data_IF_104905408919
#
_entry.id   IF_104905408919
#
_cell.length_a   1.000
_cell.length_b   1.000
_cell.length_c   1.000
_cell.angle_alpha   90.00
_cell.angle_beta   90.00
_cell.angle_gamma   90.00
#
_symmetry.space_group_name_H-M   'P 1'
#
loop_
_entity.id
_entity.type
_entity.pdbx_description
1 polymer ?
#
# COMPACT_ATOMS: atom_id res chain seq x y z
N UNK A 1 -19.34 -8.48 31.34
CA UNK A 1 -18.12 -9.17 31.29
C UNK A 1 -17.97 -9.29 31.25
N UNK A 2 -18.29 -8.46 31.21
CA UNK A 2 -18.14 -9.09 31.68
C UNK A 2 -17.42 -9.57 31.64
N UNK A 3 -17.96 -9.22 31.68
CA UNK A 3 -16.92 -9.23 32.04
C UNK A 3 -17.07 -9.53 31.67
N UNK A 4 -16.96 -9.52 32.64
CA UNK A 4 -16.46 -9.67 32.22
C UNK A 4 -15.36 -9.54 31.96
N UNK A 5 -16.39 -8.81 32.22
CA UNK A 5 -15.58 -9.34 31.78
C UNK A 5 -15.50 -9.16 32.00
N UNK A 6 -15.77 -9.09 31.03
CA UNK A 6 -15.11 -8.64 30.62
C UNK A 6 -15.24 -8.47 29.96
N UNK A 7 -15.07 -7.89 30.05
CA UNK A 7 -15.10 -7.05 29.96
C UNK A 7 -14.80 -7.35 29.53
N UNK A 8 -14.59 -6.68 29.41
CA UNK A 8 -14.26 -6.34 28.60
C UNK A 8 -13.56 -6.30 28.80
N UNK A 9 -13.59 -6.15 28.88
CA UNK A 9 -13.29 -5.21 28.84
C UNK A 9 -12.68 -5.14 28.19
N UNK A 10 -12.24 -4.88 27.63
CA UNK A 10 -11.76 -4.63 26.75
C UNK A 10 -11.92 -4.20 26.00
N UNK A 11 -11.68 -3.06 25.57
CA UNK A 11 -11.68 -2.19 25.13
C UNK A 11 -11.59 -2.17 24.13
N UNK A 12 -11.35 -2.04 23.21
CA UNK A 12 -11.10 -1.80 22.01
C UNK A 12 -11.66 -0.68 21.07
N UNK A 13 -12.51 -0.18 21.32
CA UNK A 13 -12.22 0.82 20.67
C UNK A 13 -11.23 1.88 20.14
N UNK A 14 -9.93 1.20 21.06
CA UNK A 14 -8.70 1.88 20.72
C UNK A 14 -8.45 1.42 19.45
N UNK A 15 -8.88 0.53 18.93
CA UNK A 15 -8.27 0.51 17.68
C UNK A 15 -9.27 1.44 16.03
N UNK A 16 -10.33 1.66 16.45
CA UNK A 16 -10.87 2.69 15.99
C UNK A 16 -10.05 4.29 16.02
N UNK A 17 -9.95 4.73 17.05
CA UNK A 17 -9.23 5.87 17.41
C UNK A 17 -7.43 6.15 16.76
N UNK A 18 -7.09 6.93 15.76
CA UNK A 18 -5.80 6.71 14.93
C UNK A 18 -4.84 6.86 15.90
N UNK A 19 -3.91 6.44 15.94
CA UNK A 19 -2.32 6.62 17.02
C UNK A 19 -1.54 8.11 16.31
N UNK A 20 -1.11 8.80 16.79
CA UNK A 20 -0.61 9.83 16.30
C UNK A 20 0.80 9.51 15.60
N UNK A 21 0.99 8.32 15.52
CA UNK A 21 1.98 7.97 14.50
C UNK A 21 1.00 7.67 13.12
N UNK A 22 -0.41 7.53 12.81
CA UNK A 22 -1.12 7.15 12.00
C UNK A 22 -2.16 8.66 11.55
N UNK A 23 -1.67 9.06 10.20
CA UNK A 23 -1.91 10.33 9.37
C UNK A 23 -2.59 9.80 8.45
N UNK A 24 -3.57 10.71 7.94
CA UNK A 24 -4.09 10.67 6.82
C UNK A 24 -3.75 12.03 6.27
N UNK A 25 -3.12 11.59 4.89
CA UNK A 25 -2.90 12.51 4.35
C UNK A 25 -3.92 13.61 2.95
N UNK A 26 -3.76 14.36 2.70
CA UNK A 26 -4.79 14.81 1.41
C UNK A 26 -4.59 14.34 0.23
N UNK A 27 -5.12 14.21 -0.71
CA UNK A 27 -5.32 13.59 -2.01
C UNK A 27 -5.08 14.83 -3.04
N UNK A 28 -4.08 14.48 -3.91
CA UNK A 28 -3.00 15.84 -4.39
C UNK A 28 -3.02 15.73 -6.33
N UNK A 29 -4.07 14.79 -6.66
CA UNK A 29 -3.80 13.98 -7.76
C UNK A 29 -5.30 14.44 -8.96
N UNK A 30 -5.77 15.48 -8.16
CA UNK A 30 -7.32 15.72 -9.07
C UNK A 30 -6.78 16.49 -10.02
N UNK A 31 -6.13 17.24 -10.01
CA UNK A 31 -5.73 18.58 -11.10
C UNK A 31 -4.20 18.56 -11.67
N UNK A 32 -3.64 17.16 -11.39
CA UNK A 32 -2.56 17.05 -11.95
C UNK A 32 -2.86 15.95 -12.95
N UNK A 33 -1.76 16.50 -14.17
CA UNK A 33 -1.95 15.53 -15.70
C UNK A 33 -0.64 15.08 -15.58
N UNK A 34 -0.61 13.23 -15.21
CA UNK A 34 0.51 12.43 -15.70
C UNK A 34 1.39 12.27 -17.05
N UNK A 35 2.56 12.91 -16.74
CA UNK A 35 3.05 13.09 -17.92
C UNK A 35 4.22 12.36 -18.61
N UNK A 36 5.19 12.01 -17.51
CA UNK A 36 6.07 11.42 -17.64
C UNK A 36 6.69 10.53 -16.24
N UNK A 37 7.05 9.24 -16.55
CA UNK A 37 7.35 8.38 -16.02
C UNK A 37 8.20 9.11 -14.05
N UNK A 38 8.07 8.31 -13.18
CA UNK A 38 8.59 9.13 -11.49
C UNK A 38 8.13 10.13 -11.62
N UNK A 39 6.50 10.47 -11.89
CA UNK A 39 5.94 12.03 -11.55
C UNK A 39 4.85 11.20 -10.51
N UNK A 40 4.43 10.10 -10.67
CA UNK A 40 3.29 10.16 -9.29
C UNK A 40 3.82 8.20 -9.57
N UNK A 41 4.02 7.36 -8.05
CA UNK A 41 3.95 6.04 -8.13
C UNK A 41 2.70 5.77 -6.90
N UNK A 42 2.15 4.64 -7.14
CA UNK A 42 1.36 3.89 -6.16
C UNK A 42 1.74 2.61 -5.85
N UNK A 43 1.04 1.56 -4.45
CA UNK A 43 1.74 0.93 -4.20
C UNK A 43 0.01 0.34 -3.71
N UNK A 44 -0.07 -0.83 -3.48
CA UNK A 44 -0.89 -1.53 -2.61
C UNK A 44 -0.79 -3.07 -2.29
N UNK A 45 -1.19 -3.52 -1.75
CA UNK A 45 -1.18 -5.12 -0.80
C UNK A 45 -2.23 -5.66 -1.00
N UNK A 46 -1.67 -6.68 -1.91
CA UNK A 46 -2.60 -8.28 -1.82
C UNK A 46 -2.56 -9.62 -0.99
N UNK A 47 -3.02 -10.34 -1.24
CA UNK A 47 -2.89 -11.82 -0.74
C UNK A 47 -2.61 -12.60 -1.99
N UNK A 48 -1.64 -13.52 -1.72
CA UNK A 48 -1.45 -14.73 -2.44
C UNK A 48 -1.82 -16.28 -1.77
N UNK A 49 -3.13 -16.56 -2.27
CA UNK A 49 -3.67 -17.90 -1.40
C UNK A 49 -2.17 -19.01 -1.70
N UNK A 50 -2.31 -20.03 -0.75
CA UNK A 50 -1.54 -20.98 -1.22
C UNK A 50 -2.25 -22.15 -0.35
N UNK A 51 -1.76 -23.12 -0.61
CA UNK A 51 -2.17 -24.22 -0.23
C UNK A 51 -2.74 -24.60 1.42
N UNK A 52 -1.88 -23.97 2.04
CA UNK A 52 -2.12 -23.79 3.45
C UNK A 52 -1.78 -22.37 3.81
N UNK A 53 -2.83 -21.37 4.04
CA UNK A 53 -2.28 -19.91 4.40
C UNK A 53 -2.60 -19.19 3.11
N UNK A 54 -1.57 -17.72 3.40
CA UNK A 54 -1.69 -17.12 2.44
C UNK A 54 0.04 -16.41 2.57
N UNK A 55 0.01 -15.63 1.48
CA UNK A 55 1.27 -14.82 1.75
C UNK A 55 0.62 -13.42 0.96
N UNK A 56 1.50 -12.20 1.82
CA UNK A 56 1.21 -10.92 1.34
C UNK A 56 1.76 -10.48 0.32
N UNK A 57 1.64 -9.28 -0.65
CA UNK A 57 2.23 -8.92 -1.73
C UNK A 57 2.21 -7.93 -1.78
N UNK A 58 3.18 -6.83 -1.60
CA UNK A 58 2.94 -5.55 -2.02
C UNK A 58 3.87 -5.37 -3.66
N UNK A 59 3.35 -4.57 -3.93
CA UNK A 59 3.85 -3.56 -5.42
C UNK A 59 3.81 -2.33 -5.62
N UNK A 60 4.99 -2.02 -5.75
CA UNK A 60 4.95 -0.25 -6.32
C UNK A 60 5.24 -0.31 -7.57
N UNK A 61 4.27 1.03 -7.91
CA UNK A 61 4.00 0.71 -9.96
C UNK A 61 4.57 2.63 -10.00
N UNK A 62 4.49 3.06 -11.29
CA UNK A 62 4.79 3.80 -11.48
C UNK A 62 3.16 4.38 -12.77
N UNK A 63 2.57 5.34 -12.17
CA UNK A 63 1.70 5.60 -12.61
C UNK A 63 1.35 5.71 -14.14
N UNK A 64 2.73 6.65 -14.93
CA UNK A 64 3.10 6.72 -16.25
C UNK A 64 2.79 5.88 -17.13
N UNK A 65 4.29 5.14 -16.87
CA UNK A 65 4.72 3.62 -17.40
C UNK A 65 3.88 2.40 -16.88
N UNK A 66 3.08 2.57 -16.08
CA UNK A 66 2.33 1.22 -15.68
C UNK A 66 3.43 0.22 -15.34
N UNK A 67 5.06 0.71 -15.12
CA UNK A 67 5.68 -0.30 -14.78
C UNK A 67 6.02 -0.83 -13.07
N UNK A 68 6.00 -1.77 -13.00
CA UNK A 68 6.03 -2.50 -11.39
C UNK A 68 7.57 -2.34 -11.00
N UNK A 69 7.84 -1.36 -10.03
CA UNK A 69 9.24 -1.00 -9.84
C UNK A 69 9.48 -1.70 -8.67
N UNK A 70 8.94 -2.12 -7.78
CA UNK A 70 9.53 -3.72 -7.09
C UNK A 70 8.52 -3.85 -6.22
N UNK A 71 8.54 -5.20 -5.86
CA UNK A 71 7.78 -5.89 -5.10
C UNK A 71 7.94 -6.66 -3.61
N UNK A 72 7.53 -7.12 -3.15
CA UNK A 72 8.02 -7.93 -2.31
C UNK A 72 6.73 -8.92 -1.44
N UNK A 73 7.35 -10.11 -0.90
CA UNK A 73 6.08 -11.13 -0.57
C UNK A 73 6.79 -11.09 1.16
N UNK A 74 5.59 -11.13 2.25
CA UNK A 74 5.54 -11.58 3.44
C UNK A 74 4.84 -12.42 3.95
N UNK A 75 5.08 -13.26 4.52
CA UNK A 75 3.99 -13.82 5.57
C UNK A 75 3.23 -13.00 6.78
N UNK A 76 3.44 -11.83 7.29
CA UNK A 76 3.23 -10.69 7.87
C UNK A 76 2.60 -9.83 7.40
N UNK A 77 1.45 -9.02 7.39
CA UNK A 77 1.05 -7.78 6.81
C UNK A 77 1.72 -6.50 8.13
N UNK A 78 2.96 -6.65 7.88
CA UNK A 78 3.49 -5.50 8.86
C UNK A 78 3.97 -4.24 7.95
N UNK A 79 4.48 -3.36 8.67
CA UNK A 79 5.16 -1.83 7.70
C UNK A 79 6.70 -2.18 6.96
N UNK A 80 7.27 -3.15 7.84
CA UNK A 80 8.71 -3.06 7.22
C UNK A 80 8.81 -3.65 6.29
N UNK A 81 8.16 -4.89 5.66
CA UNK A 81 8.07 -5.26 4.19
C UNK A 81 7.79 -4.08 3.16
N UNK A 82 6.69 -2.81 3.35
CA UNK A 82 6.43 -1.89 2.28
C UNK A 82 7.43 -1.30 2.76
N UNK A 83 8.34 -0.60 3.83
CA UNK A 83 9.37 0.28 3.94
C UNK A 83 10.67 -0.49 2.95
N UNK A 84 10.72 -1.33 2.95
CA UNK A 84 11.81 -2.10 2.48
C UNK A 84 11.61 -2.46 0.85
N UNK A 85 10.15 -2.46 0.60
CA UNK A 85 10.06 -2.21 -1.27
C UNK A 85 9.96 -1.17 -1.64
N UNK A 86 9.73 0.35 -1.13
CA UNK A 86 9.75 1.27 -1.33
C UNK A 86 11.51 1.97 -1.63
N UNK A 87 12.26 1.23 -0.16
CA UNK A 87 13.74 1.55 -0.51
C UNK A 87 14.02 0.87 -1.58
N UNK A 88 13.76 0.09 -1.81
CA UNK A 88 14.56 -0.34 -2.89
C UNK A 88 14.27 0.16 -4.41
N UNK A 89 12.84 0.85 -4.41
CA UNK A 89 12.02 1.31 -5.08
C UNK A 89 12.84 2.57 -5.74
N UNK A 90 12.83 3.39 -4.35
CA UNK A 90 14.06 4.72 -4.66
C UNK A 90 15.49 4.31 -5.02
N UNK A 91 15.72 3.75 -4.60
CA UNK A 91 17.38 3.13 -4.90
C UNK A 91 17.42 2.98 -6.29
N UNK A 92 16.53 2.31 -6.94
CA UNK A 92 16.93 1.95 -7.93
C UNK A 92 16.39 3.35 -9.33
N UNK A 93 15.00 3.84 -8.56
CA UNK A 93 14.98 4.50 -10.13
C UNK A 93 14.58 5.87 -9.39
N UNK A 94 15.24 6.48 -8.10
CA UNK A 94 15.38 7.62 -7.66
C UNK A 94 13.58 8.00 -7.12
N UNK A 95 13.14 8.78 -6.42
CA UNK A 95 11.90 9.30 -5.45
C UNK A 95 11.28 9.66 -6.83
N UNK A 96 10.12 9.54 -6.40
CA UNK A 96 9.02 10.25 -7.42
C UNK A 96 8.32 11.45 -6.67
N UNK A 97 7.95 12.04 -7.71
CA UNK A 97 7.46 13.81 -7.13
C UNK A 97 5.68 13.39 -5.93
N UNK A 98 5.23 12.38 -6.11
CA UNK A 98 4.00 12.12 -5.79
C UNK A 98 3.65 10.64 -5.38
N UNK A 99 3.84 10.40 -4.09
CA UNK A 99 3.47 8.83 -3.64
C UNK A 99 1.66 8.70 -3.49
N UNK A 100 1.35 8.23 -3.96
CA UNK A 100 -0.42 8.02 -4.25
C UNK A 100 -0.86 6.43 -3.23
N UNK A 101 -1.65 6.16 -2.20
CA UNK A 101 -2.19 4.99 -1.56
C UNK A 101 -2.87 5.74 -1.24
N UNK A 102 -4.09 3.98 -0.95
CA UNK A 102 -5.59 3.99 -0.16
C UNK A 102 -4.76 4.69 1.67
N UNK A 103 -5.48 4.30 2.35
CA UNK A 103 -5.87 4.62 3.57
C UNK A 103 -5.39 3.45 4.41
N UNK A 104 -4.79 2.51 4.25
CA UNK A 104 -4.89 0.98 4.62
C UNK A 104 -3.70 1.67 6.15
N UNK A 105 -3.51 0.79 7.12
CA UNK A 105 -3.13 1.34 8.13
C UNK A 105 -1.05 1.00 7.87
N UNK A 106 -0.58 0.14 6.90
CA UNK A 106 0.52 0.26 6.66
C UNK A 106 0.75 1.58 6.11
N UNK A 107 -0.21 2.13 5.14
CA UNK A 107 0.83 2.89 4.60
C UNK A 107 -0.22 4.76 5.09
N UNK A 108 -0.49 4.59 5.98
CA UNK A 108 -0.79 5.97 7.29
C UNK A 108 0.35 5.78 8.54
N UNK A 109 1.20 4.60 8.67
CA UNK A 109 1.93 4.68 9.46
C UNK A 109 3.09 5.71 9.32
N UNK A 110 3.83 5.90 10.61
CA UNK A 110 4.40 6.84 10.81
C UNK A 110 5.67 6.48 9.97
N UNK A 111 5.90 4.90 9.82
CA UNK A 111 7.51 4.34 9.30
C UNK A 111 7.45 4.68 8.09
N UNK A 112 6.29 4.45 7.25
CA UNK A 112 6.13 4.58 6.42
C UNK A 112 5.79 5.76 5.31
N UNK A 113 5.07 6.69 6.45
CA UNK A 113 4.80 8.32 5.71
C UNK A 113 5.93 9.19 5.95
N UNK A 114 7.01 8.55 6.93
CA UNK A 114 8.73 9.27 7.33
C UNK A 114 9.07 9.11 6.07
N UNK A 115 9.52 7.72 6.12
CA UNK A 115 10.20 7.49 5.34
C UNK A 115 10.10 7.98 3.60
N UNK A 116 8.87 8.17 3.35
CA UNK A 116 8.35 8.86 2.05
C UNK A 116 9.13 10.58 2.15
N UNK A 117 8.63 11.06 3.51
CA UNK A 117 8.95 12.62 3.52
C UNK A 117 10.97 12.60 3.78
N UNK A 118 11.52 12.12 4.17
CA UNK A 118 12.64 11.92 4.02
C UNK A 118 13.35 11.71 2.75
N UNK A 119 12.87 11.47 1.69
CA UNK A 119 12.96 11.13 0.44
C UNK A 119 12.56 12.28 -0.68
N UNK A 120 12.19 13.23 0.66
CA UNK A 120 11.06 14.74 -0.20
C UNK A 120 10.20 14.23 -1.34
N UNK A 121 9.41 13.14 -0.97
CA UNK A 121 8.09 13.08 -1.94
C UNK A 121 7.00 13.62 -1.03
N UNK A 122 6.06 13.93 -2.19
CA UNK A 122 4.60 14.18 -1.17
C UNK A 122 3.50 13.63 -1.64
N UNK A 123 3.16 12.77 0.08
CA UNK A 123 2.16 12.03 0.23
C UNK A 123 1.04 12.11 -0.13
N UNK A 124 0.41 11.61 -1.28
CA UNK A 124 -1.71 11.25 -1.73
C UNK A 124 -2.04 10.71 -1.27
N UNK A 125 -3.47 10.63 -0.61
CA UNK A 125 -4.03 9.26 -0.30
C UNK A 125 -5.50 9.44 -0.50
N UNK A 126 -5.64 7.96 -1.21
CA UNK A 126 -7.38 8.13 -1.71
C UNK A 126 -8.04 8.51 -0.55
N UNK A 127 -9.08 9.26 -0.92
CA UNK A 127 -10.37 9.01 -0.27
C UNK A 127 -11.53 8.31 -0.39
N UNK A 128 -12.44 8.28 0.61
CA UNK A 128 -13.48 7.17 0.23
C UNK A 128 -14.11 7.77 -1.28
N UNK A 129 -14.12 6.33 -1.79
CA UNK A 129 -14.92 6.39 -3.43
C UNK A 129 -13.94 6.55 -4.28
N UNK A 130 -12.50 6.75 -3.55
CA UNK A 130 -11.84 6.74 -4.88
C UNK A 130 -11.05 5.58 -5.98
N UNK A 131 -11.77 4.16 -5.47
CA UNK A 131 -11.57 3.13 -6.13
C UNK A 131 -10.84 3.50 -7.35
N UNK A 132 -11.27 4.15 -8.16
CA UNK A 132 -10.42 4.28 -9.71
C UNK A 132 -8.72 4.56 -9.94
N UNK A 133 -8.41 5.40 -8.58
CA UNK A 133 -7.15 5.87 -8.64
C UNK A 133 -6.61 4.65 -8.57
N UNK A 134 -6.79 3.45 -8.13
CA UNK A 134 -6.00 2.02 -7.82
C UNK A 134 -6.24 0.78 -9.43
N UNK A 135 -7.25 1.53 -9.87
CA UNK A 135 -7.28 0.71 -10.73
C UNK A 135 -6.45 0.07 -11.73
N UNK A 136 -5.06 0.63 -11.88
CA UNK A 136 -3.99 0.06 -12.73
C UNK A 136 -3.17 -1.44 -11.91
N UNK A 137 -2.96 -0.74 -10.47
CA UNK A 137 -2.43 -1.85 -9.43
C UNK A 137 -3.29 -3.25 -9.29
N UNK A 138 -4.60 -3.05 -9.28
CA UNK A 138 -5.85 -4.24 -9.51
C UNK A 138 -5.71 -4.68 -10.87
N UNK A 139 -5.71 -4.44 -11.82
CA UNK A 139 -5.31 -4.78 -12.93
C UNK A 139 -4.23 -6.18 -12.78
N UNK A 140 -3.05 -5.41 -12.40
CA UNK A 140 -1.75 -6.00 -12.04
C UNK A 140 -2.23 -7.62 -11.22
N UNK A 141 -2.97 -7.17 -9.78
CA UNK A 141 -3.60 -7.94 -9.09
C UNK A 141 -4.37 -9.39 -10.06
N UNK A 142 -5.37 -8.94 -10.72
CA UNK A 142 -5.96 -9.97 -11.89
C UNK A 142 -5.02 -10.56 -12.42
N UNK A 143 -4.29 -9.69 -13.50
CA UNK A 143 -3.64 -10.80 -14.45
C UNK A 143 -2.37 -11.52 -13.45
N UNK A 144 -2.52 -11.17 -12.42
CA UNK A 144 -1.26 -12.18 -11.75
C UNK A 144 -1.81 -13.30 -11.25
N UNK A 145 -3.03 -13.00 -10.74
CA UNK A 145 -3.80 -14.43 -9.99
C UNK A 145 -3.99 -15.39 -11.27
N UNK A 146 -4.93 -14.44 -11.98
CA UNK A 146 -5.39 -15.33 -13.24
C UNK A 146 -4.22 -16.30 -14.31
N UNK A 147 -3.36 -15.46 -14.20
CA UNK A 147 -2.44 -15.84 -15.28
C UNK A 147 -1.12 -16.77 -14.42
N UNK A 148 -0.86 -16.59 -13.55
CA UNK A 148 0.06 -17.34 -12.47
C UNK A 148 -0.67 -17.78 -11.70
N UNK A 149 -1.40 -18.13 -10.98
CA UNK A 149 -1.98 -18.23 -9.33
C UNK A 149 -2.58 -19.08 -9.87
N UNK A 150 -4.13 -18.90 -10.32
CA UNK A 150 -4.86 -19.68 -10.62
C UNK A 150 -5.07 -20.53 -11.80
N UNK A 151 -4.11 -20.69 -12.50
CA UNK A 151 -4.06 -21.04 -13.62
C UNK A 151 -3.79 -22.13 -13.23
N UNK A 152 -4.00 -24.10 -13.69
CA UNK A 152 -3.12 -25.10 -13.35
C UNK A 152 -1.73 -24.94 -14.41
N UNK A 153 -0.69 -25.33 -13.42
CA UNK A 153 0.08 -25.67 -14.66
C UNK A 153 -0.01 -26.83 -15.25
N UNK A 154 0.62 -27.10 -16.37
CA UNK A 154 0.58 -28.18 -17.38
C UNK A 154 2.05 -28.62 -17.67
#
# INVERSE_FOLDING_TARGET
MRLMGLMPIYRQPRTSVPAKEHRIYPYLLRSISIERPNQVWCADITYIPLAKGFLYLVAIMDWWSRKVLAWRLSNTMDVQFCVDTLDEAVGRFGPPEIFNTDQGSQFTSWAWTQRLKEAGVRISMDGRGRFLDNIFIERLWRSLKYECIYLPFV
#
